data_IF_153519917356
#
_entry.id   IF_153519917356
#
_cell.length_a   1.000
_cell.length_b   1.000
_cell.length_c   1.000
_cell.angle_alpha   90.00
_cell.angle_beta   90.00
_cell.angle_gamma   90.00
#
_symmetry.space_group_name_H-M   'P 1'
#
loop_
_entity.id
_entity.type
_entity.pdbx_description
1 polymer ?
#
# COMPACT_ATOMS: atom_id res chain seq x y z
N UNK A 1 -19.15 -1.74 -28.15
CA UNK A 1 -19.52 -0.23 -27.59
C UNK A 1 -18.25 0.40 -27.57
N UNK A 2 -18.30 2.08 -28.22
CA UNK A 2 -17.44 2.44 -28.05
C UNK A 2 -17.37 3.51 -26.77
N UNK A 3 -16.16 3.61 -26.54
CA UNK A 3 -16.34 4.56 -25.11
C UNK A 3 -16.19 5.99 -24.90
N UNK A 4 -17.50 6.74 -24.42
CA UNK A 4 -17.91 8.17 -24.07
C UNK A 4 -16.44 8.79 -23.77
N UNK A 5 -16.68 10.22 -24.53
CA UNK A 5 -15.95 11.05 -24.22
C UNK A 5 -15.95 11.09 -22.71
N UNK A 6 -16.75 11.37 -21.69
CA UNK A 6 -16.77 11.11 -20.25
C UNK A 6 -15.37 10.05 -19.88
N UNK A 7 -15.99 8.75 -19.90
CA UNK A 7 -14.73 7.98 -19.29
C UNK A 7 -13.62 8.14 -19.81
N UNK A 8 -13.56 8.18 -21.15
CA UNK A 8 -11.90 9.10 -21.97
C UNK A 8 -11.16 9.58 -20.93
N UNK A 9 -12.04 11.11 -20.85
CA UNK A 9 -11.64 12.23 -20.10
C UNK A 9 -11.15 11.67 -18.75
N UNK A 10 -12.45 10.78 -17.98
CA UNK A 10 -11.85 9.99 -16.38
C UNK A 10 -10.86 9.02 -16.91
N UNK A 11 -10.46 8.27 -17.11
CA UNK A 11 -9.23 7.65 -17.77
C UNK A 11 -7.68 8.29 -17.61
N UNK A 12 -7.48 9.40 -18.39
CA UNK A 12 -6.70 10.47 -18.66
C UNK A 12 -6.25 10.56 -17.56
N UNK A 13 -7.17 11.71 -16.80
CA UNK A 13 -6.83 11.90 -15.60
C UNK A 13 -6.38 11.05 -14.57
N UNK A 14 -6.80 10.10 -14.51
CA UNK A 14 -6.54 9.25 -13.58
C UNK A 14 -4.85 8.73 -13.76
N UNK A 15 -4.66 7.88 -14.52
CA UNK A 15 -3.76 7.84 -15.45
C UNK A 15 -2.42 9.17 -15.56
N UNK A 16 -2.75 10.16 -15.39
CA UNK A 16 -1.96 11.32 -15.33
C UNK A 16 -1.72 11.36 -13.77
N UNK A 17 -2.13 10.83 -12.72
CA UNK A 17 -2.05 10.69 -11.31
C UNK A 17 -0.85 9.36 -11.21
N UNK A 18 -1.65 8.62 -11.72
CA UNK A 18 -1.04 7.21 -11.80
C UNK A 18 0.31 7.22 -11.57
N UNK A 19 1.43 6.78 -11.13
CA UNK A 19 2.66 6.78 -11.65
C UNK A 19 2.95 4.82 -12.30
N UNK A 20 3.98 5.49 -13.12
CA UNK A 20 3.83 3.67 -13.44
C UNK A 20 5.50 3.51 -14.10
N UNK A 21 5.26 2.21 -14.12
CA UNK A 21 6.92 1.19 -14.38
C UNK A 21 7.21 0.50 -15.24
N UNK A 22 7.92 0.52 -16.55
CA UNK A 22 9.02 1.74 -17.06
C UNK A 22 8.01 2.66 -17.19
N UNK A 23 8.40 4.10 -17.01
CA UNK A 23 7.99 5.19 -16.96
C UNK A 23 8.12 5.57 -19.09
N UNK A 24 7.29 4.86 -19.46
CA UNK A 24 7.49 5.30 -21.22
C UNK A 24 6.27 4.83 -21.93
N UNK A 25 6.42 5.42 -23.15
CA UNK A 25 4.93 5.30 -24.10
C UNK A 25 4.70 4.28 -24.36
N UNK A 26 5.39 2.84 -23.80
CA UNK A 26 4.74 1.30 -24.01
C UNK A 26 3.88 1.53 -23.00
N UNK A 27 4.32 1.50 -21.93
CA UNK A 27 3.50 1.40 -20.77
C UNK A 27 2.44 2.32 -20.69
N UNK A 28 2.77 3.52 -21.24
CA UNK A 28 1.67 4.29 -21.23
C UNK A 28 0.25 3.84 -21.97
N UNK A 29 0.67 3.66 -23.65
CA UNK A 29 -0.18 3.01 -24.61
C UNK A 29 -1.22 1.79 -24.20
N UNK A 30 -0.23 1.08 -23.13
CA UNK A 30 -0.78 -0.65 -22.21
C UNK A 30 -1.96 0.21 -21.33
N UNK A 31 -1.58 1.01 -21.07
CA UNK A 31 -2.67 1.69 -19.67
C UNK A 31 -3.90 2.30 -20.67
N UNK A 32 -3.51 3.15 -21.56
CA UNK A 32 -4.98 4.08 -22.37
C UNK A 32 -5.82 2.56 -22.68
N UNK A 33 -5.20 1.15 -22.65
CA UNK A 33 -5.86 0.46 -23.76
C UNK A 33 -6.84 0.05 -22.71
N UNK A 34 -6.33 0.26 -21.54
CA UNK A 34 -7.19 -0.93 -20.85
C UNK A 34 -8.67 -0.39 -20.41
N UNK A 35 -9.73 -1.04 -19.83
CA UNK A 35 -10.67 -0.67 -19.86
C UNK A 35 -10.76 0.40 -18.14
N UNK A 36 -11.92 0.85 -18.12
CA UNK A 36 -12.35 1.85 -17.09
C UNK A 36 -12.12 0.90 -15.63
N UNK A 37 -12.40 0.17 -15.81
CA UNK A 37 -12.58 -0.95 -14.75
C UNK A 37 -10.47 -1.46 -14.32
N UNK A 38 -10.01 -1.56 -15.07
CA UNK A 38 -8.43 -2.09 -15.39
C UNK A 38 -8.07 -0.83 -14.57
N UNK A 39 -8.00 0.35 -15.01
CA UNK A 39 -7.97 1.92 -14.31
C UNK A 39 -7.99 2.29 -13.30
N UNK A 40 -9.34 1.87 -12.82
CA UNK A 40 -9.60 1.97 -11.49
C UNK A 40 -8.96 1.31 -10.12
N UNK A 41 -8.87 -0.39 -10.60
CA UNK A 41 -8.08 -1.06 -10.22
C UNK A 41 -6.83 -0.74 -9.18
N UNK A 42 -5.74 -0.03 -10.69
CA UNK A 42 -4.31 0.48 -10.80
C UNK A 42 -4.41 1.21 -9.72
N UNK A 43 -5.06 2.23 -9.72
CA UNK A 43 -5.21 3.73 -9.17
C UNK A 43 -5.77 3.94 -7.59
N UNK A 44 -6.95 3.43 -7.46
CA UNK A 44 -7.08 2.76 -5.83
C UNK A 44 -6.42 1.97 -5.43
N UNK A 45 -5.84 1.22 -5.53
CA UNK A 45 -4.45 0.24 -5.19
C UNK A 45 -3.67 0.78 -5.03
N UNK A 46 -2.96 1.86 -6.17
CA UNK A 46 -1.53 2.70 -5.56
C UNK A 46 -2.08 3.63 -4.44
N UNK A 47 -3.12 4.17 -4.68
CA UNK A 47 -3.78 5.15 -3.54
C UNK A 47 -3.76 4.27 -2.01
N UNK A 48 -3.68 3.23 -2.04
CA UNK A 48 -4.19 2.52 -0.36
C UNK A 48 -2.68 2.40 -0.22
N UNK A 49 -1.48 2.64 -1.06
CA UNK A 49 -0.09 2.50 -0.02
C UNK A 49 0.43 4.37 0.07
N UNK A 50 -0.80 5.14 -0.35
CA UNK A 50 -0.23 6.84 0.24
C UNK A 50 -1.31 6.65 1.69
N UNK A 51 -0.96 7.53 2.66
CA UNK A 51 -1.02 7.92 3.65
C UNK A 51 -1.28 9.39 3.52
N UNK A 52 -2.47 9.92 3.15
CA UNK A 52 -2.97 10.77 3.39
C UNK A 52 -2.81 11.52 4.50
N UNK A 53 -2.26 13.57 4.71
CA UNK A 53 -2.50 14.34 5.78
C UNK A 53 -3.42 14.42 6.22
N UNK A 54 -3.35 13.85 7.92
CA UNK A 54 -5.46 13.77 8.26
C UNK A 54 -4.84 13.37 10.27
N UNK A 55 -5.38 13.99 10.36
CA UNK A 55 -5.67 13.98 12.30
C UNK A 55 -5.70 12.31 12.52
N UNK A 56 -4.77 11.68 13.29
CA UNK A 56 -5.26 10.31 13.96
C UNK A 56 -4.78 10.23 15.10
N UNK A 57 -5.62 9.76 15.81
CA UNK A 57 -5.46 8.74 17.65
C UNK A 57 -4.16 8.05 17.32
N UNK A 58 -2.94 8.39 17.65
CA UNK A 58 -2.06 7.38 18.09
C UNK A 58 -1.93 6.52 19.41
N UNK A 59 -2.01 4.97 18.72
CA UNK A 59 -1.97 4.32 19.67
C UNK A 59 0.04 3.25 19.23
N UNK A 60 0.18 2.83 20.71
CA UNK A 60 1.82 2.66 19.73
C UNK A 60 1.61 1.19 21.13
N UNK A 61 2.08 0.00 20.37
CA UNK A 61 1.57 -1.30 20.84
C UNK A 61 3.07 -1.35 21.75
N UNK A 62 2.94 -2.38 22.62
CA UNK A 62 3.88 -2.74 23.71
C UNK A 62 5.11 -3.18 23.14
N UNK A 63 5.12 -3.62 21.67
CA UNK A 63 5.69 -4.37 21.13
C UNK A 63 7.09 -3.14 20.45
N UNK A 64 6.74 -1.81 19.99
CA UNK A 64 7.34 -1.00 19.10
C UNK A 64 8.37 -0.56 20.47
N UNK A 65 7.59 -0.05 21.93
CA UNK A 65 8.74 -0.07 22.84
C UNK A 65 9.23 -0.82 23.87
N UNK A 66 9.21 -2.16 23.66
CA UNK A 66 9.97 -3.07 24.01
C UNK A 66 10.78 -3.75 23.17
N UNK A 67 11.13 -3.02 21.97
CA UNK A 67 11.89 -3.47 20.81
C UNK A 67 13.15 -2.94 21.33
N UNK A 68 14.17 -3.49 21.43
CA UNK A 68 16.11 -3.45 21.25
C UNK A 68 15.96 -2.14 20.36
N UNK A 69 15.50 -2.09 19.57
CA UNK A 69 15.93 -0.76 19.00
C UNK A 69 14.82 0.70 18.89
N UNK A 70 13.66 0.57 19.71
CA UNK A 70 13.43 1.76 20.53
C UNK A 70 14.07 2.75 21.09
N UNK A 71 15.42 2.10 21.93
CA UNK A 71 16.21 3.17 22.74
C UNK A 71 17.23 4.39 21.20
N UNK A 72 17.51 3.90 20.11
CA UNK A 72 17.80 4.29 19.13
C UNK A 72 17.02 5.56 18.63
N UNK A 73 16.14 4.61 18.19
CA UNK A 73 14.61 5.22 16.67
C UNK A 73 13.32 5.94 17.56
N UNK A 74 13.50 6.11 18.69
CA UNK A 74 12.89 6.72 19.91
C UNK A 74 12.42 8.48 19.20
N UNK A 75 13.02 8.81 18.98
CA UNK A 75 13.20 10.17 18.33
C UNK A 75 12.47 10.36 17.13
N UNK A 76 12.98 9.21 16.16
CA UNK A 76 12.58 9.81 14.65
C UNK A 76 10.80 8.76 14.73
N UNK A 77 10.68 7.93 15.77
CA UNK A 77 9.72 7.49 16.15
C UNK A 77 8.36 8.71 16.22
N UNK A 78 9.00 9.41 17.71
CA UNK A 78 8.11 10.62 17.86
C UNK A 78 8.17 11.60 16.85
N UNK A 79 8.81 11.54 15.60
CA UNK A 79 8.94 13.25 15.42
C UNK A 79 7.63 12.71 13.68
N UNK A 80 8.12 11.18 13.35
CA UNK A 80 6.84 10.67 12.90
C UNK A 80 5.17 10.79 13.30
N UNK A 81 5.39 10.35 14.74
CA UNK A 81 4.19 10.25 15.18
C UNK A 81 3.86 11.89 15.46
N UNK A 82 4.78 12.85 16.15
CA UNK A 82 4.21 14.34 15.74
C UNK A 82 3.56 14.75 14.81
N UNK A 83 3.94 14.38 13.38
CA UNK A 83 3.83 14.73 12.28
C UNK A 83 2.51 14.39 12.03
N UNK A 84 1.84 12.61 11.94
CA UNK A 84 0.49 12.25 12.11
C UNK A 84 -0.25 13.02 12.94
N UNK A 85 -0.02 13.49 14.17
CA UNK A 85 -0.93 14.26 15.18
C UNK A 85 -1.35 15.59 15.15
N UNK A 86 -0.32 16.30 13.79
CA UNK A 86 -0.88 17.70 13.37
C UNK A 86 -0.83 17.70 12.01
N UNK A 87 -1.43 16.44 11.53
CA UNK A 87 -1.99 16.16 9.87
C UNK A 87 -0.71 16.86 9.24
N UNK A 88 0.39 16.70 9.25
CA UNK A 88 1.95 17.26 8.42
C UNK A 88 1.65 15.78 7.37
N UNK A 89 2.16 16.12 6.03
CA UNK A 89 2.47 14.87 5.04
C UNK A 89 3.51 14.02 5.93
N UNK A 90 3.25 12.68 5.58
CA UNK A 90 4.24 11.83 5.84
C UNK A 90 4.07 10.87 4.27
N UNK A 91 4.17 11.43 3.22
CA UNK A 91 4.65 10.42 2.26
C UNK A 91 5.84 10.83 2.12
N UNK A 92 6.56 11.55 2.32
CA UNK A 92 7.93 11.39 2.41
C UNK A 92 9.02 10.35 2.72
N UNK A 93 8.28 9.79 3.99
CA UNK A 93 8.82 8.52 4.73
C UNK A 93 8.30 6.79 4.37
N UNK A 94 7.36 7.10 3.31
CA UNK A 94 7.01 5.81 2.89
C UNK A 94 7.80 5.17 1.85
N UNK A 95 7.36 3.64 1.32
CA UNK A 95 8.33 3.52 0.65
C UNK A 95 8.64 4.16 -0.72
N UNK A 96 9.78 4.14 -1.36
CA UNK A 96 10.16 4.31 -2.97
C UNK A 96 9.66 4.30 -3.56
N UNK A 97 9.03 2.16 -3.50
CA UNK A 97 8.09 2.09 -4.75
C UNK A 97 6.65 3.02 -4.51
N UNK A 98 6.12 3.01 -3.54
CA UNK A 98 4.79 3.78 -3.32
C UNK A 98 5.11 5.19 -3.92
N UNK A 99 5.74 5.62 -4.53
CA UNK A 99 5.79 6.94 -5.29
C UNK A 99 6.07 6.77 -6.54
N UNK A 100 6.60 5.60 -6.73
CA UNK A 100 6.78 5.29 -8.49
C UNK A 100 6.55 4.50 -9.33
N UNK A 101 5.79 3.15 -8.59
CA UNK A 101 5.29 2.38 -9.18
C UNK A 101 4.28 1.84 -8.73
N UNK A 102 2.92 2.67 -9.19
CA UNK A 102 1.61 2.16 -9.40
C UNK A 102 0.95 1.28 -10.17
N UNK A 103 1.54 1.16 -11.34
CA UNK A 103 0.97 0.27 -12.52
C UNK A 103 2.64 -0.08 -13.38
N UNK A 104 2.60 -1.47 -13.14
CA UNK A 104 3.57 -2.41 -14.38
C UNK A 104 2.64 -3.65 -15.06
N UNK A 105 3.28 -3.82 -16.34
CA UNK A 105 2.32 -3.91 -17.53
C UNK A 105 2.52 -5.76 -16.86
N UNK A 106 1.83 -6.61 -17.16
CA UNK A 106 1.64 -7.69 -17.04
C UNK A 106 2.71 -8.49 -17.88
N UNK A 107 2.59 -8.28 -18.91
CA UNK A 107 3.91 -8.42 -20.07
C UNK A 107 5.66 -8.82 -19.51
N UNK A 108 6.13 -8.34 -18.97
CA UNK A 108 7.22 -7.90 -18.06
C UNK A 108 7.30 -9.15 -16.94
N UNK A 109 6.39 -9.18 -15.94
CA UNK A 109 6.12 -10.17 -15.20
C UNK A 109 5.66 -11.62 -15.73
N UNK A 110 4.97 -12.00 -16.57
CA UNK A 110 4.92 -13.18 -17.66
C UNK A 110 6.87 -13.22 -18.37
N UNK A 111 7.21 -12.29 -18.35
CA UNK A 111 8.77 -12.55 -19.39
C UNK A 111 9.32 -12.48 -18.26
N UNK A 112 9.06 -12.99 -16.68
CA UNK A 112 10.25 -12.96 -15.96
C UNK A 112 11.33 -11.42 -15.74
N UNK A 113 10.97 -10.61 -16.12
CA UNK A 113 11.57 -9.45 -16.03
C UNK A 113 11.67 -8.86 -14.86
N UNK A 114 10.73 -9.17 -14.06
CA UNK A 114 10.32 -8.21 -12.85
C UNK A 114 8.95 -8.89 -12.19
N UNK A 115 9.39 -8.79 -10.51
CA UNK A 115 8.46 -9.55 -9.63
C UNK A 115 6.82 -9.41 -10.00
N UNK A 116 6.10 -10.13 -9.60
CA UNK A 116 4.47 -9.79 -9.67
C UNK A 116 3.38 -8.84 -8.67
N UNK A 117 4.48 -8.57 -7.33
CA UNK A 117 4.78 -7.13 -7.10
C UNK A 117 5.05 -6.23 -6.98
N UNK A 118 5.83 -6.10 -7.80
CA UNK A 118 6.71 -4.58 -8.39
C UNK A 118 5.64 -3.56 -8.41
N UNK A 119 4.80 -3.65 -8.47
CA UNK A 119 3.86 -2.27 -8.29
C UNK A 119 2.67 -2.44 -7.51
N UNK A 120 3.22 -3.66 -6.37
CA UNK A 120 2.11 -3.87 -5.25
C UNK A 120 3.13 -3.91 -3.30
N UNK A 121 2.50 -3.58 -2.55
CA UNK A 121 2.75 -3.64 -1.85
C UNK A 121 2.38 -5.55 -0.64
N UNK A 122 3.16 -5.75 -0.51
CA UNK A 122 2.78 -7.69 -0.47
C UNK A 122 2.41 -7.26 0.97
N UNK A 123 3.21 -6.80 1.78
CA UNK A 123 2.57 -7.22 3.75
C UNK A 123 1.59 -6.38 3.64
N UNK A 124 1.11 -4.91 3.02
CA UNK A 124 -0.32 -4.07 3.17
C UNK A 124 -1.43 -4.63 2.49
N UNK A 125 -1.16 -4.99 1.57
CA UNK A 125 -1.90 -6.18 1.21
C UNK A 125 -2.55 -7.36 1.57
N UNK A 126 -1.90 -8.02 2.00
CA UNK A 126 -1.76 -9.41 2.78
C UNK A 126 -2.37 -9.40 4.29
N UNK A 127 -1.02 -8.18 5.47
CA UNK A 127 -1.59 -7.94 6.53
C UNK A 127 -1.78 -6.78 7.17
N UNK A 128 -2.03 -5.78 6.35
CA UNK A 128 -2.67 -4.45 6.29
C UNK A 128 -2.01 -3.66 7.38
N UNK A 129 -0.38 -3.70 7.01
CA UNK A 129 0.04 -3.09 7.52
C UNK A 129 1.31 -1.52 6.52
N UNK A 130 0.64 -0.43 6.58
CA UNK A 130 1.59 0.63 6.59
C UNK A 130 3.15 0.49 6.68
N UNK A 131 4.04 0.39 5.94
CA UNK A 131 5.56 0.96 7.06
C UNK A 131 5.95 1.96 6.51
N UNK A 132 6.91 2.55 7.13
CA UNK A 132 7.61 4.11 7.16
C UNK A 132 8.67 4.12 7.73
N UNK A 133 9.67 4.61 6.83
CA UNK A 133 11.16 4.88 7.00
C UNK A 133 11.51 6.30 8.15
N UNK A 134 12.45 5.62 8.72
CA UNK A 134 12.33 6.19 10.26
C UNK A 134 13.74 7.55 10.23
N UNK A 135 13.95 8.05 8.91
CA UNK A 135 14.77 9.19 9.02
C UNK A 135 13.96 10.39 8.60
N UNK A 136 14.25 11.54 9.59
CA UNK A 136 13.46 12.46 9.56
C UNK A 136 14.72 13.72 8.63
N UNK A 137 15.54 13.60 7.83
CA UNK A 137 16.50 13.83 6.93
C UNK A 137 15.60 13.33 5.52
N UNK A 138 15.20 14.64 4.97
CA UNK A 138 14.00 14.67 3.74
C UNK A 138 15.43 14.67 2.33
N UNK A 139 15.38 14.11 1.80
CA UNK A 139 16.57 14.67 0.50
C UNK A 139 15.68 15.18 -0.71
N UNK A 140 17.01 15.75 -1.56
CA UNK A 140 16.13 16.73 -2.37
C UNK A 140 15.05 15.85 -3.61
N UNK A 141 15.26 14.60 -3.40
CA UNK A 141 14.45 13.91 -3.55
C UNK A 141 12.66 13.79 -3.36
N UNK A 142 12.62 14.54 -2.34
CA UNK A 142 11.11 14.79 -1.88
C UNK A 142 11.25 13.22 -0.68
N UNK A 143 12.01 12.37 -0.63
CA UNK A 143 12.17 11.23 0.39
C UNK A 143 12.76 11.27 1.45
N UNK A 144 12.49 10.55 2.67
CA UNK A 144 13.32 10.59 3.44
C UNK A 144 14.58 9.04 3.27
N UNK A 145 15.63 9.80 4.03
CA UNK A 145 16.85 8.49 3.79
C UNK A 145 16.73 7.80 4.39
N UNK A 146 17.20 6.61 3.32
CA UNK A 146 16.63 5.42 3.64
C UNK A 146 17.57 4.73 5.04
N UNK A 147 16.73 4.58 5.79
CA UNK A 147 17.21 3.58 7.21
C UNK A 147 17.36 2.28 7.04
N UNK A 148 17.35 1.09 7.14
CA UNK A 148 17.32 -0.31 6.97
C UNK A 148 16.19 -0.58 8.16
N UNK A 149 15.94 0.30 9.43
CA UNK A 149 14.84 -0.15 10.39
C UNK A 149 13.27 0.81 10.00
N UNK A 150 12.39 0.22 9.95
CA UNK A 150 11.05 0.90 9.16
C UNK A 150 10.21 0.47 10.60
N UNK A 151 9.16 1.33 11.09
CA UNK A 151 8.13 1.06 11.61
C UNK A 151 6.47 0.73 10.82
N UNK A 152 6.21 -0.34 11.19
CA UNK A 152 4.81 -0.76 10.90
C UNK A 152 3.76 -0.11 11.63
N UNK A 153 2.75 0.10 10.75
CA UNK A 153 1.36 0.52 11.70
C UNK A 153 0.33 -0.09 11.05
N UNK A 154 -0.68 0.00 11.62
CA UNK A 154 -1.95 0.16 10.87
C UNK A 154 -2.76 1.27 10.76
N UNK A 155 -3.25 2.10 9.63
CA UNK A 155 -3.47 2.97 9.34
C UNK A 155 -4.98 2.75 9.31
N UNK A 156 -5.78 3.46 9.64
CA UNK A 156 -6.97 4.27 9.65
C UNK A 156 -7.53 5.08 8.88
N UNK A 157 -8.73 6.10 9.08
CA UNK A 157 -9.28 7.55 8.63
C UNK A 157 -9.09 8.13 9.44
N UNK A 158 -8.76 7.18 11.12
CA UNK A 158 -8.97 7.81 12.32
C UNK A 158 -7.91 7.49 13.26
N UNK A 159 -7.07 6.31 13.21
CA UNK A 159 -6.47 5.99 14.09
C UNK A 159 -5.00 5.56 13.15
N UNK A 160 -3.88 5.56 13.74
CA UNK A 160 -2.51 5.39 13.32
C UNK A 160 -2.33 4.48 14.87
N UNK A 161 -1.80 3.46 14.58
CA UNK A 161 -1.36 2.37 15.50
C UNK A 161 -0.31 1.86 14.63
N UNK A 162 0.58 2.17 15.59
CA UNK A 162 2.59 1.68 15.57
C UNK A 162 2.59 0.19 16.36
N UNK A 163 2.68 -0.40 15.23
CA UNK A 163 2.56 -2.28 15.71
C UNK A 163 3.89 -2.97 16.16
N UNK A 164 5.16 -2.76 15.09
CA UNK A 164 6.45 -3.03 15.54
C UNK A 164 7.39 -2.38 14.55
N UNK A 165 8.66 -2.84 14.86
CA UNK A 165 9.64 -1.84 14.46
C UNK A 165 10.27 -3.19 13.80
N UNK A 166 10.71 -3.08 12.34
CA UNK A 166 11.36 -4.41 11.84
C UNK A 166 12.56 -3.70 10.89
N UNK A 167 13.61 -4.59 10.77
CA UNK A 167 14.57 -4.17 9.53
C UNK A 167 14.07 -4.21 8.04
N UNK A 168 14.46 -4.09 6.98
CA UNK A 168 14.34 -4.99 5.57
C UNK A 168 14.44 -6.73 5.35
N UNK A 169 15.03 -7.16 5.78
CA UNK A 169 14.73 -8.58 5.89
C UNK A 169 13.57 -9.04 6.01
N UNK A 170 12.22 -8.58 6.90
CA UNK A 170 11.43 -8.47 7.02
C UNK A 170 10.03 -8.52 5.84
N UNK A 171 10.91 -8.23 4.59
CA UNK A 171 10.43 -8.30 3.04
C UNK A 171 10.72 -9.62 2.14
N UNK A 172 11.60 -10.08 2.83
CA UNK A 172 12.51 -11.83 1.96
C UNK A 172 11.73 -12.38 1.91
N UNK A 173 11.54 -12.95 0.94
CA UNK A 173 10.77 -14.37 0.33
C UNK A 173 10.87 -15.44 1.08
N UNK A 174 9.90 -16.04 1.90
CA UNK A 174 10.58 -17.57 2.55
C UNK A 174 11.42 -18.43 1.53
N UNK A 175 12.38 -19.42 2.25
CA UNK A 175 13.34 -20.00 1.43
C UNK A 175 12.59 -21.50 0.35
N UNK A 176 13.05 -22.10 -0.11
CA UNK A 176 12.58 -22.95 -0.54
C UNK A 176 11.83 -23.83 -0.35
N UNK A 177 11.94 -23.82 1.33
CA UNK A 177 11.26 -25.11 1.74
C UNK A 177 10.02 -24.28 2.84
N UNK A 178 10.08 -23.72 2.65
CA UNK A 178 8.77 -22.32 3.14
C UNK A 178 9.16 -21.32 4.41
N UNK A 179 10.23 -21.49 4.58
CA UNK A 179 10.89 -21.35 5.88
C UNK A 179 11.22 -19.39 5.59
N UNK A 180 10.54 -18.91 6.60
CA UNK A 180 10.56 -17.39 7.34
C UNK A 180 11.97 -17.31 7.42
N UNK A 181 12.47 -15.81 7.81
CA UNK A 181 13.09 -15.45 8.37
C UNK A 181 13.04 -14.68 9.68
N UNK A 182 13.82 -14.57 10.86
CA UNK A 182 13.05 -14.27 12.35
C UNK A 182 12.48 -12.97 11.76
N UNK A 183 12.68 -11.70 11.44
CA UNK A 183 11.88 -10.62 11.08
C UNK A 183 10.55 -10.49 10.55
N UNK A 184 10.43 -11.71 9.67
CA UNK A 184 9.20 -12.47 8.74
C UNK A 184 8.69 -13.04 9.87
N UNK A 185 9.04 -13.92 10.76
CA UNK A 185 8.19 -14.61 11.58
C UNK A 185 7.72 -14.12 12.60
N UNK A 186 8.40 -13.19 13.19
CA UNK A 186 8.18 -12.05 14.12
C UNK A 186 6.48 -11.35 13.47
N UNK A 187 6.83 -10.85 12.41
CA UNK A 187 5.76 -9.76 11.92
C UNK A 187 4.65 -10.33 11.50
N UNK A 188 4.35 -11.74 11.58
CA UNK A 188 3.53 -12.69 11.50
C UNK A 188 2.67 -13.22 12.66
N UNK A 189 3.82 -12.90 13.38
CA UNK A 189 2.50 -13.33 15.04
C UNK A 189 2.45 -12.18 15.35
N UNK A 190 2.90 -10.50 15.12
CA UNK A 190 2.18 -9.89 15.39
C UNK A 190 0.99 -9.59 14.73
N UNK A 191 1.22 -9.82 13.50
CA UNK A 191 0.18 -9.80 12.80
C UNK A 191 -1.37 -10.27 12.97
N UNK A 192 -0.64 -12.02 13.47
CA UNK A 192 -1.74 -12.81 14.52
C UNK A 192 -2.40 -12.19 15.55
N UNK A 193 -1.39 -11.83 16.42
CA UNK A 193 -1.65 -10.93 17.55
C UNK A 193 -2.79 -9.88 17.59
N UNK A 194 -2.91 -9.60 16.84
CA UNK A 194 -3.38 -8.35 16.78
C UNK A 194 -4.82 -8.58 15.44
N UNK A 195 -4.73 -9.52 14.94
CA UNK A 195 -5.91 -9.85 13.84
C UNK A 195 -7.00 -10.64 15.10
N UNK A 196 -6.44 -11.46 15.79
CA UNK A 196 -7.67 -12.46 16.48
C UNK A 196 -7.31 -11.77 17.85
N UNK A 197 -7.36 -10.36 18.35
CA UNK A 197 -7.57 -9.81 19.37
C UNK A 197 -9.28 -9.74 19.24
N UNK A 198 -9.42 -10.35 20.85
CA UNK A 198 -11.02 -10.15 21.18
C UNK A 198 -12.00 -11.03 20.46
N UNK A 199 -11.05 -12.16 19.84
CA UNK A 199 -11.88 -13.25 18.72
C UNK A 199 -12.19 -14.45 20.05
N UNK A 200 -13.06 -15.36 20.08
CA UNK A 200 -13.48 -16.07 21.20
C UNK A 200 -12.54 -17.28 20.17
N UNK A 201 -12.40 -18.32 21.24
CA UNK A 201 -11.79 -19.58 21.15
C UNK A 201 -12.51 -20.54 20.05
N UNK A 202 -11.44 -20.89 18.85
CA UNK A 202 -12.29 -21.62 17.20
C UNK A 202 -12.86 -20.87 16.53
N UNK A 203 -12.96 -19.19 16.76
CA UNK A 203 -13.64 -18.58 15.55
C UNK A 203 -12.91 -18.42 14.65
N UNK A 204 -13.57 -18.60 13.39
CA UNK A 204 -12.54 -19.02 11.72
C UNK A 204 -12.51 -17.14 11.38
N UNK A 205 -11.71 -17.28 11.07
CA UNK A 205 -11.76 -15.23 10.16
C UNK A 205 -10.67 -15.69 9.05
N UNK A 206 -11.15 -14.63 8.12
CA UNK A 206 -10.31 -14.42 6.78
C UNK A 206 -10.05 -12.71 7.03
N UNK A 207 -8.22 -12.42 7.11
CA UNK A 207 -8.12 -11.26 6.73
C UNK A 207 -7.54 -11.08 5.81
N UNK A 208 -7.77 -10.02 4.74
CA UNK A 208 -7.38 -9.49 3.81
C UNK A 208 -7.05 -10.43 2.54
N UNK A 209 -8.43 -11.06 2.71
CA UNK A 209 -8.95 -11.69 0.99
C UNK A 209 -7.85 -11.00 -0.28
N UNK A 210 -6.87 -11.94 -1.09
CA UNK A 210 -6.08 -11.15 -2.56
C UNK A 210 -6.63 -11.99 -3.51
N UNK A 211 -7.00 -11.08 -4.31
CA UNK A 211 -7.28 -11.94 -5.63
C UNK A 211 -5.99 -12.43 -6.25
N UNK A 212 -6.51 -13.20 -7.35
CA UNK A 212 -5.02 -13.99 -7.89
C UNK A 212 -4.15 -13.17 -8.42
N UNK A 213 -4.81 -11.82 -8.58
CA UNK A 213 -4.17 -10.47 -9.53
C UNK A 213 -2.77 -10.37 -8.75
N UNK A 214 -2.88 -10.58 -7.10
CA UNK A 214 -2.58 -9.46 -5.30
C UNK A 214 -2.79 -8.32 -5.44
N UNK A 215 -4.16 -8.54 -5.67
CA UNK A 215 -4.88 -7.07 -5.77
C UNK A 215 -5.82 -7.39 -4.17
N UNK A 216 -6.08 -6.78 -3.40
CA UNK A 216 -7.37 -6.42 -2.02
C UNK A 216 -8.35 -7.21 -2.96
N UNK A 217 -9.06 -8.15 -2.65
CA UNK A 217 -10.78 -8.22 -3.12
C UNK A 217 -11.57 -7.14 -2.85
N UNK A 218 -11.57 -6.39 -1.40
CA UNK A 218 -12.25 -5.35 -1.47
C UNK A 218 -11.62 -4.40 -2.27
N UNK A 219 -10.49 -4.00 -3.03
CA UNK A 219 -10.27 -3.24 -4.11
C UNK A 219 -10.83 -3.10 -4.91
N UNK A 220 -10.95 -4.71 -5.93
CA UNK A 220 -11.56 -5.41 -6.62
C UNK A 220 -12.82 -4.64 -7.05
N UNK A 221 -13.47 -5.21 -5.72
CA UNK A 221 -14.83 -4.91 -5.71
C UNK A 221 -15.40 -3.50 -5.59
N UNK A 222 -14.46 -2.70 -4.83
CA UNK A 222 -14.94 -1.23 -5.04
C UNK A 222 -14.67 -1.02 -6.56
N UNK A 223 -13.43 -1.11 -7.08
CA UNK A 223 -13.59 -0.56 -8.98
C UNK A 223 -14.44 -1.09 -9.48
N UNK A 224 -14.95 -2.30 -9.58
CA UNK A 224 -16.22 -2.93 -10.47
C UNK A 224 -17.72 -2.13 -9.50
N UNK A 225 -17.67 -1.59 -8.42
CA UNK A 225 -18.96 -0.99 -8.32
C UNK A 225 -18.65 0.88 -8.80
N UNK A 226 -17.33 1.33 -8.61
CA UNK A 226 -17.20 2.62 -9.01
C UNK A 226 -17.91 2.54 -10.86
N UNK A 227 -17.19 1.92 -11.61
CA UNK A 227 -16.98 1.44 -12.97
C UNK A 227 -18.68 1.33 -13.25
N UNK A 228 -19.36 0.53 -12.16
CA UNK A 228 -21.11 1.18 -13.16
C UNK A 228 -22.01 2.00 -12.51
N UNK A 229 -21.28 2.44 -11.46
CA UNK A 229 -22.29 3.92 -11.44
C UNK A 229 -21.78 4.53 -12.27
N UNK A 230 -20.63 5.00 -12.49
CA UNK A 230 -19.93 5.72 -13.88
C UNK A 230 -20.15 5.60 -15.09
N UNK A 231 -20.64 4.26 -15.64
CA UNK A 231 -21.55 3.84 -16.60
C UNK A 231 -22.92 4.21 -16.58
N UNK A 232 -23.68 3.58 -15.56
CA UNK A 232 -24.89 4.44 -14.97
C UNK A 232 -25.40 5.86 -15.43
N UNK A 233 -24.19 6.45 -14.80
CA UNK A 233 -24.32 8.41 -14.74
C UNK A 233 -24.58 8.76 -16.23
N UNK A 234 -23.26 7.92 -17.02
CA UNK A 234 -22.90 8.63 -18.30
C UNK A 234 -23.87 8.54 -19.28
N UNK A 235 -24.91 7.16 -18.91
CA UNK A 235 -25.84 6.78 -19.64
C UNK A 235 -27.13 8.17 -19.47
N UNK A 236 -27.36 8.20 -18.02
CA UNK A 236 -28.43 8.90 -18.06
C UNK A 236 -28.36 10.31 -18.25
N UNK A 237 -26.87 10.79 -18.68
CA UNK A 237 -26.58 12.22 -18.89
C UNK A 237 -26.59 12.35 -20.55
N UNK A 238 -26.76 11.57 -21.26
CA UNK A 238 -26.73 11.01 -22.47
C UNK A 238 -27.96 11.99 -23.24
N UNK A 239 -29.11 12.76 -22.74
CA UNK A 239 -29.77 12.97 -23.29
C UNK A 239 -29.64 14.46 -23.12
#
# INVERSE_FOLDING_TARGET
MEESKRIRSLKKRLIKELPFFPNNKKTLTDLESQSLNGILIHYLHWKTRLVPARRRRIQIAPEVTSDKRWRRLKEDINALLHKIRNEEDVFPYLSKRAHYYGYTPAQRIKDGEVDSWEDKDQILNTKGFHHFHLNMNVQSTGLSERTDDVLFAYVTRENFHAIGIFDHSVFDSADSNGNMNDERSRMWRLHEKHAMLGMEPGTAYISHPIATSGHPIYIVRMADFYANIIRATTILSGT
#
